data_IF_997848247287
#
_entry.id   IF_997848247287
#
_cell.length_a   1.000
_cell.length_b   1.000
_cell.length_c   1.000
_cell.angle_alpha   90.00
_cell.angle_beta   90.00
_cell.angle_gamma   90.00
#
_symmetry.space_group_name_H-M   'P 1'
#
loop_
_entity.id
_entity.type
_entity.pdbx_description
1 polymer ?
#
# COMPACT_ATOMS: atom_id res chain seq x y z
N UNK A 1 20.23 -34.73 -13.35
CA UNK A 1 21.50 -34.85 -12.92
C UNK A 1 21.07 -33.86 -11.21
N UNK A 2 21.83 -34.01 -10.23
CA UNK A 2 21.29 -33.31 -9.30
C UNK A 2 21.90 -31.83 -8.90
N UNK A 3 20.92 -30.89 -8.76
CA UNK A 3 21.01 -29.37 -8.90
C UNK A 3 19.93 -28.79 -7.63
N UNK A 4 19.57 -27.78 -8.40
CA UNK A 4 18.54 -26.87 -7.96
C UNK A 4 18.10 -25.75 -8.81
N UNK A 5 16.82 -25.35 -8.78
CA UNK A 5 15.92 -24.10 -9.31
C UNK A 5 17.03 -23.19 -9.74
N UNK A 6 16.61 -22.74 -10.97
CA UNK A 6 16.80 -21.12 -11.22
C UNK A 6 15.43 -19.94 -10.56
N UNK A 7 16.30 -18.98 -10.52
CA UNK A 7 15.33 -18.02 -10.09
C UNK A 7 13.89 -18.07 -10.24
N UNK A 8 13.75 -17.64 -11.62
CA UNK A 8 12.61 -17.25 -12.41
C UNK A 8 11.48 -18.80 -12.51
N UNK A 9 11.99 -19.85 -12.11
CA UNK A 9 11.13 -20.88 -12.53
C UNK A 9 10.94 -21.36 -11.25
N UNK A 10 10.65 -20.74 -9.83
CA UNK A 10 10.51 -21.51 -8.98
C UNK A 10 9.13 -20.64 -8.86
N UNK A 11 8.93 -19.65 -8.73
CA UNK A 11 7.74 -18.94 -8.86
C UNK A 11 6.74 -18.95 -9.75
N UNK A 12 7.01 -19.44 -11.04
CA UNK A 12 5.80 -20.05 -12.13
C UNK A 12 5.66 -21.33 -10.99
N UNK A 13 6.44 -22.04 -11.27
CA UNK A 13 5.84 -23.25 -10.31
C UNK A 13 4.86 -23.18 -9.86
N UNK A 14 5.23 -22.50 -8.55
CA UNK A 14 4.44 -21.97 -7.50
C UNK A 14 2.53 -21.41 -8.07
N UNK A 15 2.82 -20.80 -8.71
CA UNK A 15 1.54 -20.08 -9.46
C UNK A 15 0.67 -21.33 -9.81
N UNK A 16 1.73 -21.56 -10.76
CA UNK A 16 0.72 -22.98 -11.71
C UNK A 16 0.16 -23.87 -10.89
N UNK A 17 0.98 -24.67 -9.68
CA UNK A 17 0.30 -25.36 -8.43
C UNK A 17 -0.97 -24.73 -8.25
N UNK A 18 -0.89 -23.50 -7.75
CA UNK A 18 -2.17 -23.26 -6.58
C UNK A 18 -2.96 -22.17 -7.98
N UNK A 19 -3.01 -21.58 -8.62
CA UNK A 19 -3.69 -20.62 -9.20
C UNK A 19 -4.19 -21.03 -11.18
N UNK A 20 -3.44 -21.71 -11.69
CA UNK A 20 -3.15 -22.01 -12.94
C UNK A 20 -2.74 -20.94 -13.68
N UNK A 21 -2.92 -21.27 -15.16
CA UNK A 21 -2.95 -20.01 -16.12
C UNK A 21 -4.31 -19.52 -16.24
N UNK A 22 -3.94 -17.71 -16.83
CA UNK A 22 -4.90 -16.78 -16.80
C UNK A 22 -5.24 -15.97 -15.54
N UNK A 23 -4.53 -16.28 -14.46
CA UNK A 23 -5.08 -15.63 -13.01
C UNK A 23 -4.86 -14.23 -13.05
N UNK A 24 -6.04 -13.31 -12.05
CA UNK A 24 -5.57 -11.65 -12.28
C UNK A 24 -4.54 -11.09 -12.25
N UNK A 25 -3.32 -11.18 -11.35
CA UNK A 25 -2.79 -10.53 -11.22
C UNK A 25 -1.38 -10.73 -10.22
N UNK A 26 -0.37 -10.61 -11.14
CA UNK A 26 1.30 -11.03 -10.91
C UNK A 26 1.73 -9.84 -10.45
N UNK A 27 1.93 -9.70 -9.19
CA UNK A 27 2.70 -8.38 -8.31
C UNK A 27 3.88 -8.58 -7.83
N UNK A 28 4.57 -7.26 -7.65
CA UNK A 28 6.08 -7.06 -6.89
C UNK A 28 6.81 -6.01 -7.65
N UNK A 29 7.67 -5.68 -7.23
CA UNK A 29 8.53 -4.53 -7.31
C UNK A 29 9.05 -3.62 -8.64
N UNK A 30 9.17 -3.06 -9.48
CA UNK A 30 9.61 -2.51 -10.49
C UNK A 30 10.46 -3.12 -11.35
N UNK A 31 11.40 -3.28 -10.21
CA UNK A 31 12.76 -4.20 -10.90
C UNK A 31 12.65 -5.70 -10.88
N UNK A 32 11.14 -6.60 -10.54
CA UNK A 32 10.94 -7.37 -11.03
C UNK A 32 10.53 -7.40 -12.40
N UNK A 33 9.67 -6.60 -13.48
CA UNK A 33 9.46 -6.39 -14.35
C UNK A 33 10.58 -7.13 -15.57
N UNK A 34 11.61 -7.06 -15.58
CA UNK A 34 12.60 -7.79 -16.43
C UNK A 34 13.87 -8.12 -15.34
N UNK A 35 14.40 -9.24 -15.30
CA UNK A 35 14.01 -10.20 -16.19
C UNK A 35 12.87 -11.33 -15.28
N UNK A 36 12.80 -10.94 -13.92
CA UNK A 36 11.99 -12.09 -13.35
C UNK A 36 10.52 -12.47 -14.00
N UNK A 37 9.50 -11.24 -14.06
CA UNK A 37 8.57 -12.18 -14.49
C UNK A 37 8.41 -12.25 -15.47
N UNK A 38 8.89 -11.63 -16.82
CA UNK A 38 9.27 -11.62 -18.29
C UNK A 38 9.68 -13.19 -18.89
N UNK A 39 10.55 -13.70 -18.07
CA UNK A 39 11.13 -14.85 -18.27
C UNK A 39 10.14 -16.03 -17.58
N UNK A 40 9.52 -15.62 -16.34
CA UNK A 40 8.31 -16.68 -15.58
C UNK A 40 7.94 -16.79 -16.17
N UNK A 41 6.77 -15.72 -16.91
CA UNK A 41 5.53 -15.94 -18.34
C UNK A 41 6.10 -16.64 -19.22
N UNK A 42 7.09 -16.27 -19.75
CA UNK A 42 7.91 -17.24 -20.78
C UNK A 42 7.64 -18.64 -20.42
N UNK A 43 8.17 -18.97 -19.61
CA UNK A 43 8.05 -20.29 -18.88
C UNK A 43 6.86 -21.17 -18.74
N UNK A 44 6.18 -20.26 -17.93
CA UNK A 44 4.56 -20.53 -18.17
C UNK A 44 3.92 -20.91 -19.34
N UNK A 45 3.95 -20.07 -20.23
CA UNK A 45 3.33 -20.25 -21.69
C UNK A 45 4.29 -21.35 -22.48
N UNK A 46 5.74 -21.64 -22.17
CA UNK A 46 6.17 -22.43 -22.96
C UNK A 46 5.89 -24.49 -22.30
N UNK A 47 5.82 -23.69 -21.07
CA UNK A 47 4.77 -25.67 -20.22
C UNK A 47 3.80 -25.77 -20.84
N UNK A 48 3.12 -24.89 -20.78
CA UNK A 48 1.52 -25.08 -21.01
C UNK A 48 0.94 -24.78 -22.13
N UNK A 49 1.68 -23.93 -23.09
CA UNK A 49 0.88 -23.94 -24.76
C UNK A 49 -0.30 -22.80 -24.72
N UNK A 50 -0.73 -22.37 -23.31
CA UNK A 50 -1.38 -20.82 -22.94
C UNK A 50 -0.78 -19.90 -22.68
N UNK A 51 -1.82 -19.00 -22.95
CA UNK A 51 -1.21 -17.34 -22.72
C UNK A 51 -2.59 -16.24 -22.55
N UNK A 52 -2.61 -15.72 -21.47
CA UNK A 52 -1.41 -15.10 -20.70
C UNK A 52 -0.88 -16.19 -19.53
N UNK A 53 -0.40 -16.05 -18.74
CA UNK A 53 0.23 -16.64 -17.90
C UNK A 53 -0.93 -15.89 -16.25
N UNK A 54 -0.69 -14.34 -16.61
CA UNK A 54 -1.45 -13.66 -15.66
C UNK A 54 -1.85 -12.99 -16.24
N UNK A 55 -3.42 -11.69 -16.36
CA UNK A 55 -4.03 -11.06 -17.05
C UNK A 55 -3.92 -9.77 -16.82
N UNK A 56 -3.04 -9.43 -15.25
CA UNK A 56 -2.61 -8.29 -15.29
C UNK A 56 -1.28 -8.39 -14.52
N UNK A 57 0.01 -7.58 -14.66
CA UNK A 57 1.22 -7.27 -14.10
C UNK A 57 0.96 -5.74 -13.66
N UNK A 58 1.19 -6.06 -12.37
CA UNK A 58 1.49 -5.29 -11.12
C UNK A 58 2.66 -4.23 -10.79
N UNK A 59 3.42 -3.61 -10.84
CA UNK A 59 4.59 -3.22 -10.34
C UNK A 59 4.69 -2.01 -9.56
N UNK A 60 5.38 -2.39 -8.42
CA UNK A 60 5.45 -1.23 -7.15
C UNK A 60 6.35 0.05 -7.72
N UNK A 61 6.58 0.75 -7.09
CA UNK A 61 7.71 1.82 -7.66
C UNK A 61 8.82 1.79 -6.35
N UNK A 62 9.75 2.03 -6.46
CA UNK A 62 10.90 1.97 -5.42
C UNK A 62 11.13 3.07 -4.71
N UNK A 63 11.51 2.34 -3.37
CA UNK A 63 11.75 3.52 -2.45
C UNK A 63 13.15 4.01 -2.40
N UNK A 64 13.71 4.36 -2.37
CA UNK A 64 14.72 5.78 -2.20
C UNK A 64 14.95 6.30 -0.42
N UNK A 65 16.79 6.43 -0.34
CA UNK A 65 17.01 7.06 0.59
C UNK A 65 18.31 7.85 0.06
N UNK A 66 18.12 9.69 0.82
CA UNK A 66 19.35 9.94 0.27
C UNK A 66 19.83 9.91 -1.41
N UNK A 67 18.73 10.36 -1.75
CA UNK A 67 19.07 10.53 -3.16
C UNK A 67 19.37 8.91 -4.05
N UNK A 68 19.80 7.92 -3.23
CA UNK A 68 20.17 6.54 -3.43
C UNK A 68 19.00 5.56 -3.22
N UNK A 69 18.82 4.45 -4.72
CA UNK A 69 18.09 3.11 -4.28
C UNK A 69 18.27 2.40 -2.73
N UNK A 70 17.43 2.11 -2.16
CA UNK A 70 17.90 1.84 -0.83
C UNK A 70 18.28 -0.08 -0.72
N UNK A 71 19.51 0.11 -0.41
CA UNK A 71 19.94 -1.75 -0.74
C UNK A 71 20.36 -1.72 0.42
N UNK A 72 20.99 -3.27 0.70
CA UNK A 72 21.65 -3.95 1.76
C UNK A 72 22.96 -3.56 1.83
N UNK A 73 23.57 -3.64 0.50
CA UNK A 73 24.87 -3.44 0.04
C UNK A 73 25.23 -2.16 0.31
N UNK A 74 24.67 -1.13 0.32
CA UNK A 74 24.68 0.40 0.72
C UNK A 74 25.14 0.54 2.25
N UNK A 75 24.02 -0.21 3.11
CA UNK A 75 24.12 0.01 4.35
C UNK A 75 22.32 1.35 4.27
N UNK A 76 21.82 1.35 3.61
CA UNK A 76 20.95 2.17 2.93
C UNK A 76 19.52 2.07 3.87
N UNK A 77 19.61 1.07 4.52
CA UNK A 77 18.27 0.94 4.88
C UNK A 77 16.80 1.32 6.57
N UNK A 78 16.11 1.46 6.15
CA UNK A 78 15.15 2.31 7.44
C UNK A 78 14.52 0.64 7.23
N UNK A 79 14.57 -0.17 8.63
CA UNK A 79 14.04 -1.45 8.99
C UNK A 79 12.73 -1.33 9.48
N UNK A 80 11.75 -1.33 8.95
CA UNK A 80 10.42 -1.95 10.05
C UNK A 80 10.56 -2.30 11.15
N UNK A 81 11.42 -3.53 11.17
CA UNK A 81 11.56 -4.11 13.00
C UNK A 81 12.47 -2.93 13.66
N UNK A 82 13.24 -2.04 13.30
CA UNK A 82 13.78 -1.35 14.22
C UNK A 82 12.70 0.17 14.16
N UNK A 83 12.37 0.90 13.26
CA UNK A 83 10.95 1.40 13.79
C UNK A 83 10.37 1.22 14.92
N UNK A 84 9.83 0.10 14.43
CA UNK A 84 8.87 -0.65 15.84
C UNK A 84 8.72 -0.77 16.79
N UNK A 85 10.63 -1.09 17.19
CA UNK A 85 11.32 -1.22 18.51
C UNK A 85 11.63 0.02 19.02
N UNK A 86 12.18 1.46 17.94
CA UNK A 86 12.15 2.54 18.47
C UNK A 86 10.34 3.24 18.70
N UNK A 87 9.50 2.76 18.65
CA UNK A 87 8.29 2.49 19.02
C UNK A 87 7.47 3.67 18.19
N UNK A 88 7.78 3.40 16.88
CA UNK A 88 6.74 3.84 15.71
C UNK A 88 5.64 3.39 15.77
N UNK A 89 4.37 3.73 15.77
CA UNK A 89 3.26 3.28 15.39
C UNK A 89 2.85 2.71 13.73
N UNK A 90 2.41 1.42 14.03
CA UNK A 90 2.51 0.57 12.81
C UNK A 90 1.68 1.81 11.55
N UNK A 91 0.48 2.18 12.11
CA UNK A 91 -0.25 2.72 11.78
C UNK A 91 0.07 4.03 11.09
N UNK A 92 1.68 4.69 11.80
CA UNK A 92 2.06 5.89 10.85
C UNK A 92 3.02 6.00 10.24
N UNK A 93 3.53 3.88 9.88
CA UNK A 93 4.45 3.82 9.26
C UNK A 93 3.59 3.25 7.61
N UNK A 94 2.17 2.93 7.84
CA UNK A 94 1.29 2.60 7.08
C UNK A 94 1.04 3.52 6.23
N UNK A 95 0.96 4.94 7.10
CA UNK A 95 0.37 6.22 6.25
C UNK A 95 1.34 6.87 5.66
N UNK A 96 2.48 6.50 6.44
CA UNK A 96 3.90 7.02 4.98
C UNK A 96 3.95 6.42 3.78
N UNK A 97 3.80 5.42 4.30
CA UNK A 97 3.67 4.39 2.82
C UNK A 97 2.75 4.83 1.57
N UNK A 98 1.29 4.81 1.81
CA UNK A 98 -0.29 5.30 1.04
C UNK A 98 0.18 6.93 0.74
N UNK A 99 0.93 7.39 1.86
CA UNK A 99 1.03 8.73 1.07
C UNK A 99 1.63 9.00 -0.61
N UNK A 100 2.00 7.92 -0.93
CA UNK A 100 2.43 8.02 -1.99
C UNK A 100 1.93 7.02 -3.06
N UNK A 101 1.48 7.47 -4.43
CA UNK A 101 0.92 6.77 -5.45
C UNK A 101 1.60 4.97 -5.29
N UNK A 102 1.50 3.99 -5.13
CA UNK A 102 1.66 2.65 -5.28
C UNK A 102 2.78 2.32 -6.55
N UNK A 103 2.77 3.48 -7.32
CA UNK A 103 3.38 3.25 -8.97
C UNK A 103 4.74 4.14 -8.78
N UNK A 104 4.45 4.85 -8.16
CA UNK A 104 5.52 6.64 -7.80
C UNK A 104 6.93 5.89 -7.61
N UNK A 105 8.09 6.19 -7.85
CA UNK A 105 9.34 5.84 -6.75
C UNK A 105 9.48 7.68 -6.26
N UNK A 106 10.10 7.04 -5.11
CA UNK A 106 9.67 8.06 -3.94
C UNK A 106 10.98 8.10 -3.23
N UNK A 107 11.22 8.59 -2.30
CA UNK A 107 12.23 9.14 -0.88
C UNK A 107 11.79 8.83 0.37
N UNK A 108 12.14 7.65 1.11
CA UNK A 108 11.66 7.69 2.56
C UNK A 108 12.78 8.27 3.11
N UNK A 109 12.44 9.71 3.89
CA UNK A 109 12.85 11.02 5.25
C UNK A 109 12.51 11.14 6.33
N UNK A 110 12.97 11.37 6.95
CA UNK A 110 12.45 11.97 8.43
C UNK A 110 11.12 12.66 8.84
N UNK A 111 11.23 13.48 7.77
CA UNK A 111 9.93 13.93 7.50
C UNK A 111 8.44 13.61 7.11
N UNK A 112 8.68 12.33 6.27
CA UNK A 112 7.30 11.52 5.47
C UNK A 112 7.21 11.14 7.02
N UNK A 113 7.67 10.73 7.76
CA UNK A 113 7.36 9.38 8.95
C UNK A 113 6.57 11.05 9.79
N UNK A 114 7.46 11.91 10.13
CA UNK A 114 6.80 12.81 11.11
C UNK A 114 5.23 13.69 10.71
N UNK A 115 5.24 13.74 9.17
CA UNK A 115 3.65 14.27 8.80
C UNK A 115 3.05 13.10 9.03
N UNK A 116 3.37 11.37 8.78
CA UNK A 116 2.24 10.47 8.93
C UNK A 116 2.18 10.21 10.51
N UNK A 117 2.60 10.64 11.18
CA UNK A 117 2.48 10.59 12.71
C UNK A 117 1.59 11.54 13.03
N UNK A 118 1.63 12.80 12.30
CA UNK A 118 1.02 13.91 12.65
C UNK A 118 -0.43 13.72 12.27
N UNK A 119 -0.88 13.04 11.15
CA UNK A 119 -1.92 12.74 10.12
C UNK A 119 -2.97 11.68 10.78
N UNK A 120 -1.85 10.62 11.87
CA UNK A 120 -2.77 9.76 12.76
C UNK A 120 -2.93 10.96 13.67
N UNK A 121 -2.52 11.08 14.39
CA UNK A 121 -2.86 12.00 15.84
C UNK A 121 -4.04 13.07 15.14
N UNK A 122 -4.04 13.33 14.15
CA UNK A 122 -5.40 14.37 13.73
C UNK A 122 -6.42 13.81 13.43
N UNK A 123 -6.39 12.00 12.88
CA UNK A 123 -7.44 11.16 12.65
C UNK A 123 -7.82 10.85 13.44
N UNK A 124 -6.79 9.96 15.16
CA UNK A 124 -7.83 9.77 16.14
C UNK A 124 -8.62 10.87 16.62
N UNK A 125 -8.02 12.37 16.99
CA UNK A 125 -8.69 13.11 17.61
C UNK A 125 -9.86 13.50 16.85
N UNK A 126 -10.16 13.63 15.41
CA UNK A 126 -11.46 13.78 15.19
C UNK A 126 -12.61 12.26 15.45
N UNK A 127 -11.87 10.69 14.74
CA UNK A 127 -12.80 10.09 15.67
C UNK A 127 -12.97 9.52 16.83
N UNK A 128 -12.24 10.70 17.97
CA UNK A 128 -12.48 10.77 19.49
C UNK A 128 -13.73 11.48 19.60
N UNK A 129 -14.51 12.01 18.88
CA UNK A 129 -15.32 13.13 18.99
C UNK A 129 -16.94 12.29 19.42
N UNK A 130 -17.97 12.79 20.09
CA UNK A 130 -19.40 11.80 19.92
C UNK A 130 -19.74 12.21 18.95
N UNK A 131 -19.70 12.96 18.35
CA UNK A 131 -20.20 12.96 17.15
C UNK A 131 -19.49 14.11 16.27
N UNK A 132 -19.83 13.96 14.57
CA UNK A 132 -18.88 14.35 13.58
C UNK A 132 -19.99 14.76 12.40
N UNK A 133 -19.29 15.60 11.76
CA UNK A 133 -19.53 15.06 10.05
C UNK A 133 -20.35 14.03 9.25
N UNK A 134 -21.20 13.95 8.45
CA UNK A 134 -21.98 12.95 7.77
C UNK A 134 -20.64 12.30 6.92
N UNK A 135 -20.63 10.97 7.60
CA UNK A 135 -19.50 9.41 7.21
C UNK A 135 -19.95 9.18 5.73
N UNK A 136 -21.03 8.99 5.00
CA UNK A 136 -21.24 8.74 4.07
C UNK A 136 -20.13 8.82 3.05
N UNK A 137 -20.59 9.97 2.31
CA UNK A 137 -19.98 11.05 1.49
C UNK A 137 -18.10 10.67 1.35
N UNK A 138 -17.53 10.38 2.34
CA UNK A 138 -15.98 10.26 2.90
C UNK A 138 -16.00 9.30 2.55
N UNK A 139 -16.74 7.53 3.22
CA UNK A 139 -16.33 6.21 2.66
C UNK A 139 -16.69 6.15 0.89
N UNK A 140 -17.50 7.24 0.09
CA UNK A 140 -17.49 6.75 -0.91
C UNK A 140 -16.32 7.50 -1.90
N UNK A 141 -16.02 8.64 -1.45
CA UNK A 141 -14.86 9.10 -1.71
C UNK A 141 -13.56 8.30 -1.75
N UNK A 142 -13.51 7.72 -0.32
CA UNK A 142 -11.99 6.78 -0.46
C UNK A 142 -12.27 5.39 -1.52
N UNK A 143 -13.70 4.83 -1.35
CA UNK A 143 -13.90 3.72 -2.61
C UNK A 143 -13.67 4.29 -3.76
N UNK A 144 -13.54 5.37 -4.34
CA UNK A 144 -14.00 5.69 -5.87
C UNK A 144 -12.49 6.09 -5.77
N UNK A 145 -11.24 6.65 -4.98
CA UNK A 145 -10.19 6.86 -4.76
C UNK A 145 -9.20 5.42 -5.23
N UNK A 146 -9.51 4.54 -4.37
CA UNK A 146 -9.04 3.50 -4.03
C UNK A 146 -9.27 2.33 -5.78
N UNK A 147 -10.74 2.46 -6.09
CA UNK A 147 -11.02 1.76 -7.49
C UNK A 147 -9.81 2.36 -8.86
N UNK A 148 -9.76 3.51 -8.49
CA UNK A 148 -8.86 4.49 -9.30
C UNK A 148 -7.59 4.08 -9.18
N UNK A 149 -6.99 2.70 -9.90
CA UNK A 149 -5.38 2.10 -9.34
C UNK A 149 -5.17 2.57 -8.96
N UNK A 150 -5.67 2.35 -6.95
CA UNK A 150 -5.45 2.42 -5.72
C UNK A 150 -4.83 3.83 -5.57
N UNK A 151 -5.47 5.10 -5.97
CA UNK A 151 -5.38 6.20 -5.69
C UNK A 151 -5.39 6.51 -3.90
N UNK A 152 -3.86 6.15 -3.11
CA UNK A 152 -4.24 6.01 -1.60
C UNK A 152 -4.17 7.79 -1.42
N UNK A 153 -3.19 8.57 -1.91
CA UNK A 153 -3.06 10.18 -1.78
C UNK A 153 -4.29 10.70 -1.89
N UNK A 154 -5.58 10.62 -2.81
CA UNK A 154 -6.27 11.21 -2.62
C UNK A 154 -7.35 10.26 -1.65
N UNK A 155 -7.47 8.98 -1.47
CA UNK A 155 -8.23 8.18 0.11
C UNK A 155 -7.76 9.43 1.08
N UNK A 156 -6.36 9.05 1.56
CA UNK A 156 -5.79 9.81 2.39
C UNK A 156 -6.46 12.11 2.71
N UNK A 157 -6.34 12.36 1.53
CA UNK A 157 -6.97 13.65 1.20
C UNK A 157 -8.11 13.75 1.74
N UNK A 158 -8.97 12.92 1.61
CA UNK A 158 -10.84 12.34 1.72
C UNK A 158 -10.41 12.75 2.90
N UNK A 159 -10.10 11.75 3.61
CA UNK A 159 -10.10 12.09 5.33
C UNK A 159 -9.30 12.63 5.77
N UNK A 160 -8.41 13.65 5.21
CA UNK A 160 -7.81 14.62 5.97
C UNK A 160 -8.95 15.59 6.05
N UNK A 161 -9.53 15.89 4.92
CA UNK A 161 -10.78 16.68 4.87
C UNK A 161 -11.96 16.49 6.36
N UNK A 162 -12.55 15.58 5.97
CA UNK A 162 -13.22 15.06 6.81
C UNK A 162 -12.99 15.41 8.37
N UNK A 163 -11.52 15.09 8.64
CA UNK A 163 -11.24 15.44 9.88
C UNK A 163 -10.73 16.83 10.40
N UNK A 164 -10.64 17.28 9.70
CA UNK A 164 -10.32 19.09 9.07
C UNK A 164 -11.48 19.36 9.70
N UNK A 165 -12.62 19.42 8.67
CA UNK A 165 -14.34 19.53 9.08
C UNK A 165 -14.78 19.40 10.34
N UNK A 166 -14.05 17.87 11.20
CA UNK A 166 -14.64 17.74 12.09
C UNK A 166 -14.06 18.95 13.28
N UNK A 167 -12.96 19.19 12.72
CA UNK A 167 -12.27 19.80 14.05
C UNK A 167 -12.67 21.82 14.06
N UNK A 168 -13.00 22.13 13.12
CA UNK A 168 -13.29 23.52 12.36
C UNK A 168 -14.92 23.59 12.90
N UNK A 169 -15.84 22.32 12.63
CA UNK A 169 -17.26 22.82 12.61
C UNK A 169 -17.68 22.17 13.29
N UNK A 170 -17.08 20.46 13.82
CA UNK A 170 -18.40 19.31 13.92
C UNK A 170 -19.12 18.75 13.13
N UNK A 171 -19.57 17.95 14.01
CA UNK A 171 -21.19 17.90 13.10
C UNK A 171 -21.91 17.08 14.10
N UNK A 172 -23.18 16.62 13.99
CA UNK A 172 -24.23 16.25 14.63
C UNK A 172 -24.69 14.80 14.69
N UNK A 173 -24.18 14.03 13.43
CA UNK A 173 -23.77 12.41 13.59
C UNK A 173 -23.29 11.93 14.50
N UNK A 174 -24.05 11.27 15.42
CA UNK A 174 -23.24 10.20 16.72
C UNK A 174 -22.43 9.49 16.17
N UNK A 175 -23.11 8.12 15.01
CA UNK A 175 -22.76 7.48 14.36
C UNK A 175 -21.08 7.95 13.24
N UNK A 176 -21.14 8.68 12.42
CA UNK A 176 -20.17 9.07 11.79
C UNK A 176 -18.53 8.53 12.38
N UNK A 177 -18.36 8.85 13.70
CA UNK A 177 -16.54 8.77 14.18
C UNK A 177 -16.36 6.99 13.81
N UNK A 178 -17.56 6.20 14.28
CA UNK A 178 -17.63 4.78 14.40
C UNK A 178 -17.22 4.38 12.88
N UNK A 179 -18.56 5.00 11.98
CA UNK A 179 -18.09 4.71 10.63
C UNK A 179 -17.10 4.79 10.01
N UNK A 180 -16.29 6.60 10.27
CA UNK A 180 -15.04 6.53 9.96
C UNK A 180 -13.72 5.52 10.18
N UNK A 181 -14.04 5.62 11.56
CA UNK A 181 -12.39 4.57 11.99
C UNK A 181 -13.12 2.98 11.50
N UNK A 182 -14.01 2.53 10.97
CA UNK A 182 -14.08 1.04 10.20
C UNK A 182 -13.74 1.44 8.88
N UNK A 183 -13.93 2.30 8.60
CA UNK A 183 -13.51 2.58 6.97
C UNK A 183 -11.96 2.53 6.98
N UNK A 184 -11.87 3.68 7.49
CA UNK A 184 -10.03 3.52 7.15
C UNK A 184 -9.62 2.17 7.96
N UNK A 185 -9.92 1.41 9.10
CA UNK A 185 -9.53 0.12 9.11
C UNK A 185 -10.01 -0.80 7.60
N UNK A 186 -10.83 -1.01 7.73
CA UNK A 186 -11.32 -1.85 6.30
C UNK A 186 -10.66 -1.63 5.04
N UNK A 187 -10.42 -0.37 5.06
CA UNK A 187 -10.33 -0.17 3.26
C UNK A 187 -9.13 0.25 3.04
N UNK A 188 -8.16 1.25 4.21
CA UNK A 188 -6.84 1.57 4.48
C UNK A 188 -5.81 0.40 5.08
N UNK A 189 -6.26 -0.19 5.82
CA UNK A 189 -5.45 -0.62 7.42
C UNK A 189 -5.18 0.12 8.08
N UNK A 190 -5.41 1.14 8.80
CA UNK A 190 -5.34 1.71 9.91
C UNK A 190 -5.84 1.99 10.81
N UNK A 191 -5.46 1.82 11.84
CA UNK A 191 -6.38 1.34 12.97
C UNK A 191 -6.51 3.06 13.81
N UNK A 192 -7.31 3.54 13.64
CA UNK A 192 -7.51 4.88 14.86
C UNK A 192 -8.24 4.61 15.75
#
# INVERSE_FOLDING_TARGET
>A
GRGRPGWHIECVAIALDHLGMGFDVQGGGSDLAFPHHEMGASHAQALTGEFPMAKAYVHAGMVGLDGEKMSKSKGNLVFVSQLRREGVDPAAIRLALLAHHYRSDWEWTDQVLQDALARLDRWRAAVSRPDGPPAEALVEEIREALANDLDSPAALEAVDRWAALQQETGGTDIGAPGVVSRAVDALLGVAL
#
